data_IF_072501998804
#
_entry.id   IF_072501998804
#
_cell.length_a   1.000
_cell.length_b   1.000
_cell.length_c   1.000
_cell.angle_alpha   90.00
_cell.angle_beta   90.00
_cell.angle_gamma   90.00
#
_symmetry.space_group_name_H-M   'P 1'
#
loop_
_entity.id
_entity.type
_entity.pdbx_description
1 polymer ?
#
# COMPACT_ATOMS: atom_id res chain seq x y z
N UNK A 1 -26.78 -37.57 -16.11
CA UNK A 1 -26.16 -38.13 -14.88
C UNK A 1 -26.23 -36.73 -13.80
N UNK A 2 -27.11 -37.16 -12.98
CA UNK A 2 -27.34 -36.10 -11.98
C UNK A 2 -27.38 -36.94 -10.64
N UNK A 3 -26.73 -38.11 -10.57
CA UNK A 3 -27.14 -39.22 -9.54
C UNK A 3 -25.84 -39.29 -8.03
N UNK A 4 -24.68 -38.75 -9.14
CA UNK A 4 -23.40 -39.05 -8.43
C UNK A 4 -23.21 -37.43 -7.03
N UNK A 5 -23.96 -36.39 -7.30
CA UNK A 5 -23.89 -35.25 -6.47
C UNK A 5 -24.89 -35.55 -5.19
N UNK A 6 -26.06 -36.19 -5.12
CA UNK A 6 -26.84 -36.35 -4.14
C UNK A 6 -25.97 -37.58 -3.39
N UNK A 7 -25.64 -38.73 -3.50
CA UNK A 7 -24.52 -39.45 -2.35
C UNK A 7 -23.91 -38.86 -1.43
N UNK A 8 -22.78 -38.09 -2.41
CA UNK A 8 -21.78 -36.76 -1.67
C UNK A 8 -22.22 -36.10 -0.94
N UNK A 9 -23.34 -35.41 -1.24
CA UNK A 9 -24.04 -34.71 0.06
C UNK A 9 -24.47 -35.43 1.05
N UNK A 10 -25.41 -36.40 0.88
CA UNK A 10 -25.70 -37.55 1.94
C UNK A 10 -24.65 -37.88 3.11
N UNK A 11 -23.46 -38.15 2.37
CA UNK A 11 -22.34 -38.37 3.05
C UNK A 11 -21.35 -37.37 3.86
N UNK A 12 -21.83 -36.11 3.21
CA UNK A 12 -21.13 -35.19 3.86
C UNK A 12 -21.76 -34.64 4.92
N UNK A 13 -23.22 -34.49 4.96
CA UNK A 13 -24.01 -34.53 5.96
C UNK A 13 -23.96 -35.21 7.03
N UNK A 14 -23.85 -36.61 7.03
CA UNK A 14 -23.64 -37.63 8.20
C UNK A 14 -22.18 -37.66 8.75
N UNK A 15 -21.38 -37.16 8.09
CA UNK A 15 -20.19 -37.30 8.63
C UNK A 15 -19.85 -36.15 9.45
N UNK A 16 -20.26 -34.51 9.40
CA UNK A 16 -20.93 -33.39 9.54
C UNK A 16 -21.85 -33.92 11.38
N UNK A 17 -22.77 -34.65 11.06
CA UNK A 17 -23.34 -35.03 12.38
C UNK A 17 -22.48 -35.71 13.34
N UNK A 18 -21.82 -36.72 13.10
CA UNK A 18 -20.64 -37.17 14.07
C UNK A 18 -19.84 -36.62 14.79
N UNK A 19 -19.23 -35.48 14.22
CA UNK A 19 -18.43 -34.60 14.80
C UNK A 19 -19.21 -33.52 15.95
N UNK A 20 -19.92 -33.72 15.46
CA UNK A 20 -20.80 -32.59 16.88
C UNK A 20 -21.71 -33.54 17.54
N UNK A 21 -22.01 -34.64 17.58
CA UNK A 21 -22.06 -35.79 18.71
C UNK A 21 -21.27 -35.99 19.44
N UNK A 22 -20.28 -36.43 18.83
CA UNK A 22 -18.82 -36.50 19.81
C UNK A 22 -18.43 -35.56 20.13
N UNK A 23 -18.50 -33.93 20.04
CA UNK A 23 -18.13 -33.01 20.42
C UNK A 23 -18.88 -33.23 21.91
N UNK A 24 -20.41 -32.82 21.82
CA UNK A 24 -21.33 -33.17 23.07
C UNK A 24 -21.14 -34.03 24.19
N UNK A 25 -20.79 -35.40 23.44
CA UNK A 25 -20.74 -36.39 24.37
C UNK A 25 -19.51 -36.19 24.98
N UNK A 26 -17.75 -35.11 24.56
CA UNK A 26 -16.58 -35.16 25.10
C UNK A 26 -17.11 -33.57 26.21
N UNK A 27 -18.13 -32.96 25.74
CA UNK A 27 -18.16 -31.51 26.65
C UNK A 27 -18.87 -32.55 28.01
N UNK A 28 -20.21 -33.39 27.99
CA UNK A 28 -20.71 -34.15 29.14
C UNK A 28 -19.86 -35.04 29.71
N UNK A 29 -18.59 -35.56 29.82
CA UNK A 29 -18.09 -36.65 29.93
C UNK A 29 -17.18 -35.61 31.39
N UNK A 30 -16.89 -36.52 32.63
CA UNK A 30 -16.34 -36.06 33.98
C UNK A 30 -14.37 -36.09 33.31
N UNK A 31 -13.81 -35.10 33.73
CA UNK A 31 -12.85 -34.93 33.65
C UNK A 31 -11.65 -35.83 33.66
N UNK A 32 -12.08 -37.07 35.16
CA UNK A 32 -11.69 -38.41 34.91
C UNK A 32 -11.65 -39.27 33.63
N UNK A 33 -12.90 -39.38 33.48
CA UNK A 33 -13.37 -40.16 32.36
C UNK A 33 -12.90 -39.48 31.05
N UNK A 34 -12.72 -38.64 31.11
CA UNK A 34 -11.97 -37.77 29.68
C UNK A 34 -10.26 -38.28 29.49
N UNK A 35 -9.61 -38.08 30.68
CA UNK A 35 -8.26 -38.41 30.42
C UNK A 35 -7.97 -39.86 29.97
N UNK A 36 -9.11 -40.78 30.50
CA UNK A 36 -9.13 -42.25 30.17
C UNK A 36 -9.58 -42.77 28.77
N UNK A 37 -10.55 -41.36 28.10
CA UNK A 37 -10.95 -41.84 27.00
C UNK A 37 -10.02 -41.04 26.24
N UNK A 38 -9.32 -40.21 26.05
CA UNK A 38 -8.16 -38.92 25.42
C UNK A 38 -7.27 -39.84 24.88
N UNK A 39 -6.64 -41.08 25.13
CA UNK A 39 -5.73 -41.59 24.41
C UNK A 39 -6.39 -42.57 23.23
N UNK A 40 -8.01 -42.68 23.14
CA UNK A 40 -8.88 -43.23 21.98
C UNK A 40 -9.04 -42.51 20.93
N UNK A 41 -9.12 -41.17 21.48
CA UNK A 41 -9.45 -40.38 20.46
C UNK A 41 -8.42 -40.15 19.36
N UNK A 42 -9.29 -39.94 17.89
CA UNK A 42 -8.22 -39.92 17.04
C UNK A 42 -6.78 -38.88 16.91
N UNK A 43 -6.27 -39.17 16.65
CA UNK A 43 -4.94 -37.80 16.75
C UNK A 43 -4.92 -37.06 16.27
N UNK A 44 -4.73 -35.87 16.66
CA UNK A 44 -5.16 -34.30 16.89
C UNK A 44 -4.45 -34.16 15.73
N UNK A 45 -3.61 -34.12 15.12
CA UNK A 45 -2.88 -34.03 13.74
C UNK A 45 -3.93 -34.29 12.93
N UNK A 46 -4.68 -35.35 12.35
CA UNK A 46 -5.32 -36.28 11.78
C UNK A 46 -6.96 -35.40 11.64
N UNK A 47 -7.27 -34.68 12.93
CA UNK A 47 -8.56 -33.97 13.03
C UNK A 47 -8.55 -32.48 12.68
N UNK A 48 -6.79 -32.44 12.91
CA UNK A 48 -6.59 -30.67 12.51
C UNK A 48 -6.77 -30.97 10.28
N UNK A 49 -6.42 -32.05 9.43
CA UNK A 49 -6.01 -32.38 8.14
C UNK A 49 -7.81 -32.34 8.27
N UNK A 50 -8.80 -32.18 8.13
CA UNK A 50 -10.02 -32.84 8.21
C UNK A 50 -10.74 -30.75 8.59
N UNK A 51 -10.25 -30.33 8.83
CA UNK A 51 -11.14 -29.06 9.08
C UNK A 51 -11.36 -28.11 7.76
N UNK A 52 -13.01 -27.75 7.57
CA UNK A 52 -13.53 -27.74 8.77
C UNK A 52 -13.99 -28.24 9.38
N UNK A 53 -14.50 -29.86 9.04
CA UNK A 53 -15.80 -30.48 9.46
C UNK A 53 -15.53 -30.96 11.37
N UNK A 54 -14.04 -30.98 11.41
CA UNK A 54 -13.69 -31.48 13.04
C UNK A 54 -13.46 -30.03 14.14
N UNK A 55 -14.15 -29.18 13.69
CA UNK A 55 -13.72 -27.72 14.72
C UNK A 55 -14.42 -27.96 15.99
N UNK A 56 -15.77 -28.10 15.76
CA UNK A 56 -16.85 -28.88 16.77
C UNK A 56 -16.17 -29.69 18.01
N UNK A 57 -15.42 -30.77 17.72
CA UNK A 57 -14.35 -31.86 18.15
C UNK A 57 -13.35 -31.33 18.81
N UNK A 58 -12.75 -30.95 17.72
CA UNK A 58 -11.46 -29.83 18.44
C UNK A 58 -11.80 -28.95 19.07
N UNK A 59 -12.97 -27.97 19.14
CA UNK A 59 -13.04 -27.18 20.20
C UNK A 59 -13.67 -28.17 21.68
N UNK A 60 -14.20 -28.28 21.14
CA UNK A 60 -14.60 -29.69 22.83
C UNK A 60 -13.38 -29.76 23.50
N UNK A 61 -12.65 -30.78 22.69
CA UNK A 61 -11.16 -31.38 23.14
C UNK A 61 -10.32 -30.07 23.87
N UNK A 62 -10.13 -28.72 23.33
CA UNK A 62 -9.52 -27.88 23.31
C UNK A 62 -10.12 -27.13 24.63
N UNK A 63 -11.44 -26.95 24.90
CA UNK A 63 -12.22 -26.86 26.03
C UNK A 63 -11.73 -27.90 27.31
N UNK A 64 -11.90 -28.84 27.29
CA UNK A 64 -11.99 -29.86 28.43
C UNK A 64 -10.19 -30.24 28.95
N UNK A 65 -9.13 -30.29 27.56
CA UNK A 65 -7.94 -29.93 28.23
C UNK A 65 -7.60 -28.79 28.55
N UNK A 66 -8.00 -27.23 28.92
CA UNK A 66 -7.73 -26.46 29.26
C UNK A 66 -8.80 -26.54 31.29
N UNK A 67 -10.15 -27.00 30.98
CA UNK A 67 -10.53 -27.28 32.28
C UNK A 67 -9.95 -28.44 33.19
N UNK A 68 -9.33 -29.40 32.62
CA UNK A 68 -8.21 -30.31 33.44
C UNK A 68 -7.23 -29.78 33.34
N UNK A 69 -6.73 -29.41 33.28
CA UNK A 69 -5.10 -28.30 33.74
C UNK A 69 -4.04 -29.23 32.96
N UNK A 70 -4.59 -29.56 32.24
CA UNK A 70 -3.33 -30.96 32.03
C UNK A 70 -1.92 -31.32 32.04
N UNK A 71 -1.58 -29.90 31.58
CA UNK A 71 -0.39 -29.68 31.01
C UNK A 71 0.12 -27.86 31.23
N UNK A 72 1.39 -27.81 31.41
CA UNK A 72 1.86 -26.96 31.43
C UNK A 72 1.93 -26.34 29.97
N UNK A 73 2.33 -25.12 29.69
CA UNK A 73 2.18 -24.33 28.37
C UNK A 73 2.99 -24.84 27.55
N UNK A 74 4.23 -25.30 27.45
CA UNK A 74 4.82 -26.31 26.85
C UNK A 74 4.36 -27.60 26.00
N UNK A 75 3.91 -28.55 27.13
CA UNK A 75 3.14 -29.37 27.02
C UNK A 75 2.16 -29.53 26.06
N UNK A 76 1.07 -28.63 26.78
CA UNK A 76 -0.13 -28.27 25.88
C UNK A 76 -0.10 -27.74 24.39
N UNK A 77 1.35 -27.33 23.91
CA UNK A 77 1.26 -26.55 22.89
C UNK A 77 1.53 -27.89 21.91
N UNK A 78 2.65 -29.12 22.45
CA UNK A 78 2.91 -30.06 21.42
C UNK A 78 1.92 -30.84 21.55
N UNK A 79 1.00 -31.22 22.50
CA UNK A 79 -0.33 -32.29 22.96
C UNK A 79 -1.04 -32.24 22.24
N UNK A 80 -1.44 -30.53 21.96
CA UNK A 80 -2.32 -30.48 20.74
C UNK A 80 -1.79 -30.19 19.55
N UNK A 81 -0.56 -30.25 19.15
CA UNK A 81 -0.04 -29.84 17.77
C UNK A 81 -0.64 -28.07 17.60
N UNK A 82 -0.35 -27.68 18.61
CA UNK A 82 -1.11 -25.95 18.30
C UNK A 82 -0.57 -25.31 16.96
N UNK A 83 0.77 -25.51 16.82
CA UNK A 83 1.40 -25.27 15.58
C UNK A 83 1.02 -25.43 14.75
N UNK A 84 -0.03 -26.23 14.03
CA UNK A 84 -0.43 -27.11 12.95
C UNK A 84 -1.30 -26.76 13.05
N UNK A 85 -2.73 -26.70 14.35
CA UNK A 85 -3.60 -26.07 14.14
C UNK A 85 -3.90 -24.82 14.11
N UNK A 86 -2.85 -23.92 14.73
CA UNK A 86 -2.98 -22.60 14.22
C UNK A 86 -2.80 -22.45 12.12
N UNK A 87 -1.54 -22.63 11.83
CA UNK A 87 -1.62 -22.53 10.30
C UNK A 87 -2.68 -23.23 9.36
N UNK A 88 -3.09 -24.38 10.15
CA UNK A 88 -4.89 -24.77 9.01
C UNK A 88 -5.09 -23.88 9.02
N UNK A 89 -5.82 -23.30 10.06
CA UNK A 89 -6.67 -22.48 10.71
C UNK A 89 -6.34 -21.22 9.64
N UNK A 90 -5.38 -20.36 9.41
CA UNK A 90 -4.47 -19.44 9.06
C UNK A 90 -5.07 -19.87 7.20
N UNK A 91 -4.59 -20.70 7.08
CA UNK A 91 -4.35 -21.20 5.60
C UNK A 91 -6.16 -21.21 5.33
N UNK A 92 -7.03 -22.00 5.73
CA UNK A 92 -8.13 -22.23 5.67
C UNK A 92 -9.48 -20.25 5.48
N UNK A 93 -8.75 -19.97 7.01
CA UNK A 93 -9.24 -18.24 6.36
C UNK A 93 -8.44 -17.46 5.37
N UNK A 94 -7.40 -17.23 4.88
CA UNK A 94 -6.58 -17.00 3.79
C UNK A 94 -7.75 -17.77 2.11
N UNK A 95 -7.66 -18.79 2.21
CA UNK A 95 -9.12 -19.42 0.93
C UNK A 95 -9.68 -19.19 1.26
N UNK A 96 -10.69 -18.90 2.29
CA UNK A 96 -12.11 -18.34 2.33
C UNK A 96 -11.92 -16.93 1.76
N UNK A 97 -11.17 -16.18 2.31
CA UNK A 97 -11.17 -14.67 1.86
C UNK A 97 -10.32 -14.46 0.42
N UNK A 98 -10.10 -15.57 -0.06
CA UNK A 98 -9.85 -15.22 -1.63
C UNK A 98 -10.53 -15.39 -2.59
N UNK A 99 -11.56 -15.68 -2.61
CA UNK A 99 -13.12 -15.87 -2.97
C UNK A 99 -13.56 -14.11 -3.82
N UNK A 100 -12.64 -14.15 -4.81
CA UNK A 100 -12.47 -12.83 -5.38
C UNK A 100 -13.41 -11.16 -4.81
N UNK A 101 -12.97 -10.55 -4.46
CA UNK A 101 -13.66 -9.27 -5.03
C UNK A 101 -12.79 -8.86 -5.40
N UNK A 102 -12.57 -9.05 -6.46
CA UNK A 102 -11.84 -8.46 -7.75
C UNK A 102 -13.39 -8.18 -8.80
N UNK A 103 -13.43 -6.64 -9.31
CA UNK A 103 -14.66 -6.14 -9.71
C UNK A 103 -14.19 -6.56 -11.11
N UNK A 104 -14.60 -7.88 -12.12
CA UNK A 104 -14.41 -8.00 -13.31
C UNK A 104 -16.01 -7.52 -13.70
N UNK A 105 -15.97 -6.73 -14.76
CA UNK A 105 -17.10 -6.40 -15.43
C UNK A 105 -17.69 -7.32 -15.99
N UNK A 106 -19.45 -7.69 -16.07
CA UNK A 106 -20.44 -8.06 -16.95
C UNK A 106 -20.92 -9.72 -15.91
N UNK A 107 -21.99 -9.98 -16.55
CA UNK A 107 -23.13 -9.74 -16.63
C UNK A 107 -24.23 -10.06 -15.53
N UNK A 108 -25.02 -9.87 -14.33
CA UNK A 108 -26.11 -10.46 -13.62
C UNK A 108 -26.86 -11.37 -14.43
N UNK A 109 -26.88 -12.76 -14.03
CA UNK A 109 -28.06 -13.49 -13.94
C UNK A 109 -28.46 -13.95 -12.93
N UNK A 110 -29.04 -14.14 -11.91
CA UNK A 110 -29.64 -16.02 -11.57
C UNK A 110 -29.49 -16.23 -9.99
N UNK A 111 -29.97 -15.97 -9.00
CA UNK A 111 -30.37 -16.47 -7.18
C UNK A 111 -29.22 -16.80 -6.95
N UNK A 112 -28.64 -15.63 -6.16
CA UNK A 112 -27.63 -15.48 -5.00
C UNK A 112 -27.90 -15.17 -4.07
N UNK A 113 -29.53 -15.19 -3.32
CA UNK A 113 -29.93 -15.15 -1.74
C UNK A 113 -30.13 -16.27 -1.40
N UNK A 114 -30.46 -17.52 -1.76
CA UNK A 114 -30.63 -18.43 -0.80
C UNK A 114 -29.38 -19.19 -0.31
N UNK A 115 -28.24 -19.31 -1.44
CA UNK A 115 -26.90 -19.42 -1.40
C UNK A 115 -25.97 -19.23 0.07
N UNK A 116 -26.63 -18.12 0.48
CA UNK A 116 -25.21 -16.94 0.96
C UNK A 116 -26.11 -17.18 2.37
N UNK A 117 -27.09 -17.41 2.53
CA UNK A 117 -27.56 -17.52 3.85
C UNK A 117 -27.51 -18.55 4.34
N UNK A 118 -27.25 -19.76 4.05
CA UNK A 118 -27.08 -21.23 4.28
C UNK A 118 -25.83 -21.13 4.49
N UNK A 119 -24.84 -20.51 3.61
CA UNK A 119 -23.24 -20.57 3.93
C UNK A 119 -23.04 -19.21 5.10
N UNK A 120 -23.82 -18.55 5.46
CA UNK A 120 -23.32 -17.68 6.32
C UNK A 120 -23.69 -18.10 7.95
N UNK A 121 -24.83 -18.69 8.31
CA UNK A 121 -25.12 -19.40 9.25
C UNK A 121 -24.18 -20.79 9.51
N UNK A 122 -23.19 -21.39 8.67
CA UNK A 122 -22.12 -22.45 9.10
C UNK A 122 -21.02 -21.88 9.27
N UNK A 123 -20.76 -20.38 8.20
CA UNK A 123 -19.51 -19.20 9.07
C UNK A 123 -19.44 -19.30 10.28
N UNK A 124 -20.59 -18.64 10.44
CA UNK A 124 -20.59 -17.99 12.00
C UNK A 124 -20.50 -18.96 13.16
N UNK A 125 -20.84 -20.37 13.01
CA UNK A 125 -20.45 -21.63 13.91
C UNK A 125 -19.08 -21.91 13.87
N UNK A 126 -18.86 -21.48 12.70
CA UNK A 126 -17.37 -22.53 12.36
C UNK A 126 -16.43 -21.21 13.07
N UNK A 127 -16.94 -20.07 13.10
CA UNK A 127 -16.03 -18.60 13.66
C UNK A 127 -16.39 -18.95 15.23
N UNK A 128 -16.83 -18.68 15.67
CA UNK A 128 -17.42 -18.97 16.80
C UNK A 128 -16.42 -20.57 17.38
N UNK A 129 -16.01 -21.53 16.63
CA UNK A 129 -15.24 -22.62 17.24
C UNK A 129 -13.62 -21.93 17.39
N UNK A 130 -13.86 -21.28 16.36
CA UNK A 130 -12.51 -20.74 15.76
C UNK A 130 -11.95 -19.98 16.98
N UNK A 131 -12.58 -18.70 17.50
CA UNK A 131 -12.64 -17.93 18.81
C UNK A 131 -12.38 -18.49 20.33
N UNK A 132 -13.23 -19.60 19.58
CA UNK A 132 -12.93 -20.00 21.72
C UNK A 132 -11.33 -21.11 21.52
N UNK A 133 -11.46 -21.92 20.30
CA UNK A 133 -9.57 -22.12 20.59
C UNK A 133 -9.03 -21.40 20.38
N UNK A 134 -8.72 -20.30 19.99
CA UNK A 134 -7.89 -19.27 19.83
C UNK A 134 -7.55 -18.70 21.20
N UNK A 135 -9.01 -18.32 21.70
CA UNK A 135 -8.77 -17.60 23.28
C UNK A 135 -8.31 -18.68 24.41
N UNK A 136 -8.41 -19.91 23.78
CA UNK A 136 -7.70 -21.17 25.14
C UNK A 136 -5.62 -21.14 24.97
N UNK A 137 -5.68 -21.19 23.60
CA UNK A 137 -4.55 -21.00 22.73
C UNK A 137 -3.57 -19.75 23.34
N UNK A 138 -4.18 -18.62 23.39
CA UNK A 138 -4.16 -17.24 24.21
C UNK A 138 -3.72 -17.36 25.77
N UNK A 139 -4.84 -18.10 26.22
CA UNK A 139 -4.42 -17.83 27.86
C UNK A 139 -3.44 -19.21 28.02
N UNK A 140 -3.38 -20.58 27.33
CA UNK A 140 -2.20 -21.62 28.04
C UNK A 140 -1.03 -21.34 27.28
N UNK A 141 -0.81 -20.39 26.36
CA UNK A 141 0.62 -19.96 25.20
C UNK A 141 0.45 -18.97 24.73
N UNK A 142 0.37 -17.57 25.36
CA UNK A 142 0.70 -16.55 25.07
C UNK A 142 1.65 -16.08 24.10
N UNK A 143 3.05 -16.81 24.20
CA UNK A 143 4.12 -16.37 23.62
C UNK A 143 4.29 -16.61 21.58
N UNK A 144 3.31 -17.93 21.63
CA UNK A 144 3.20 -18.26 20.41
C UNK A 144 2.15 -17.29 20.01
N UNK A 145 1.05 -16.90 20.50
CA UNK A 145 1.12 -15.56 19.76
C UNK A 145 1.05 -14.31 19.84
N UNK A 146 2.54 -13.72 20.46
CA UNK A 146 3.15 -13.08 20.24
C UNK A 146 4.23 -13.63 19.07
N UNK A 147 4.95 -14.96 18.80
CA UNK A 147 5.33 -14.71 17.81
C UNK A 147 4.38 -14.48 16.41
N UNK A 148 3.01 -15.16 16.51
CA UNK A 148 2.40 -14.73 15.17
C UNK A 148 2.47 -13.27 14.81
N UNK A 149 2.57 -12.23 16.30
CA UNK A 149 2.59 -10.85 15.91
C UNK A 149 3.93 -10.81 15.30
N UNK A 150 4.85 -10.94 15.68
CA UNK A 150 6.18 -10.66 15.26
C UNK A 150 6.32 -10.93 13.94
N UNK A 151 5.83 -12.29 13.80
CA UNK A 151 5.76 -12.39 12.21
C UNK A 151 4.81 -11.57 10.88
N UNK A 152 3.85 -11.44 11.61
CA UNK A 152 2.70 -10.61 10.83
C UNK A 152 3.82 -9.00 10.79
N UNK A 153 4.48 -8.48 11.54
CA UNK A 153 4.71 -7.26 11.48
C UNK A 153 5.74 -7.14 11.02
N UNK A 154 6.66 -8.50 10.93
CA UNK A 154 7.74 -8.63 10.00
C UNK A 154 7.39 -8.10 8.71
N UNK A 155 6.24 -9.37 8.08
CA UNK A 155 5.89 -9.80 6.96
C UNK A 155 5.44 -7.98 6.35
N UNK A 156 4.41 -6.94 7.47
CA UNK A 156 4.40 -5.63 6.75
C UNK A 156 5.33 -5.28 6.42
N UNK A 157 6.67 -4.88 7.77
CA UNK A 157 7.93 -4.61 7.01
C UNK A 157 8.51 -5.00 5.20
N UNK A 158 8.36 -6.16 5.47
CA UNK A 158 8.73 -6.70 3.83
C UNK A 158 7.87 -6.25 2.98
N UNK A 159 6.96 -5.84 3.00
CA UNK A 159 5.67 -5.98 1.85
C UNK A 159 5.91 -4.67 1.70
N UNK A 160 6.13 -3.44 2.89
CA UNK A 160 6.19 -2.23 2.42
C UNK A 160 7.55 -1.77 1.79
N UNK A 161 8.44 -2.88 2.43
CA UNK A 161 9.97 -2.53 1.34
C UNK A 161 9.57 -3.12 0.37
N UNK A 162 8.95 -4.20 -0.13
CA UNK A 162 8.60 -4.48 -1.51
C UNK A 162 8.07 -3.34 -1.70
N UNK A 163 7.10 -2.71 -2.00
CA UNK A 163 6.42 -1.68 -2.62
C UNK A 163 7.42 -0.22 -2.62
N UNK A 164 8.39 -0.26 -2.02
CA UNK A 164 9.13 0.40 -2.52
C UNK A 164 10.77 0.55 -3.08
N UNK A 165 10.81 -0.67 -3.61
CA UNK A 165 12.00 -0.91 -4.15
C UNK A 165 11.47 -0.41 -6.04
N UNK A 166 12.48 0.35 -6.41
CA UNK A 166 12.56 1.50 -7.20
C UNK A 166 11.95 2.60 -7.21
N UNK A 167 10.69 2.84 -5.96
CA UNK A 167 10.20 3.97 -5.96
C UNK A 167 10.84 4.88 -4.66
N UNK A 168 11.07 6.38 -5.20
CA UNK A 168 11.41 7.49 -4.22
C UNK A 168 9.94 8.11 -4.15
N UNK A 169 10.08 8.73 -2.55
CA UNK A 169 9.25 9.26 -1.71
C UNK A 169 9.60 10.69 -2.36
N UNK A 170 7.96 11.57 -3.26
CA UNK A 170 8.21 12.64 -3.68
C UNK A 170 6.84 13.83 -2.62
N UNK A 171 7.08 15.30 -2.56
CA UNK A 171 5.83 15.32 -1.92
C UNK A 171 4.49 15.30 -2.63
N UNK A 172 4.49 14.63 -4.14
CA UNK A 172 2.94 14.04 -4.35
C UNK A 172 2.90 12.45 -4.29
N UNK A 173 3.63 12.00 -3.60
CA UNK A 173 3.81 10.57 -3.26
C UNK A 173 4.77 9.64 -3.83
N UNK A 174 4.89 8.58 -4.09
CA UNK A 174 5.89 7.72 -4.27
C UNK A 174 5.39 7.80 -5.98
N UNK A 175 6.80 7.73 -6.13
CA UNK A 175 7.41 7.89 -7.91
C UNK A 175 8.41 7.26 -8.55
N UNK A 176 8.46 6.23 -9.64
CA UNK A 176 9.25 5.40 -9.89
C UNK A 176 11.00 6.38 -9.66
N UNK A 177 11.86 5.72 -9.42
CA UNK A 177 13.35 6.51 -9.11
C UNK A 177 13.60 6.86 -10.85
N UNK A 178 13.36 6.27 -11.72
CA UNK A 178 13.16 6.50 -13.35
C UNK A 178 12.33 7.25 -13.81
N UNK A 179 11.47 7.81 -13.03
CA UNK A 179 10.39 8.62 -13.31
C UNK A 179 10.86 10.52 -12.55
N UNK A 180 11.42 9.76 -11.58
CA UNK A 180 11.66 10.84 -10.92
C UNK A 180 13.53 11.80 -11.32
N UNK A 181 14.06 10.53 -11.68
CA UNK A 181 15.13 11.03 -13.08
C UNK A 181 14.85 12.08 -14.10
N UNK A 182 13.98 11.24 -14.52
CA UNK A 182 13.23 11.76 -15.81
C UNK A 182 12.75 13.27 -15.88
N UNK A 183 11.82 13.26 -14.63
CA UNK A 183 11.59 14.85 -14.15
C UNK A 183 12.18 15.32 -14.16
N UNK A 184 13.27 15.51 -13.43
CA UNK A 184 14.52 16.46 -12.90
C UNK A 184 15.25 16.97 -14.24
N UNK A 185 15.83 15.78 -15.24
CA UNK A 185 16.53 15.73 -16.14
C UNK A 185 15.75 17.08 -17.06
N UNK A 186 14.11 16.59 -17.36
CA UNK A 186 13.50 17.83 -18.41
C UNK A 186 13.82 18.82 -17.48
N UNK A 187 13.56 19.44 -16.20
CA UNK A 187 13.73 20.41 -15.62
C UNK A 187 14.78 21.26 -15.71
N UNK A 188 16.32 20.29 -15.56
CA UNK A 188 17.30 20.60 -15.83
C UNK A 188 17.11 21.31 -17.66
N UNK A 189 17.03 20.32 -18.25
CA UNK A 189 16.84 20.94 -19.64
C UNK A 189 16.03 21.98 -19.46
N UNK A 190 15.10 22.12 -19.18
CA UNK A 190 14.44 23.93 -19.17
C UNK A 190 14.92 25.12 -18.38
N UNK A 191 15.55 24.56 -17.27
CA UNK A 191 16.59 25.72 -16.87
C UNK A 191 17.52 26.25 -18.05
N UNK A 192 18.16 25.47 -18.62
CA UNK A 192 19.78 25.24 -19.31
C UNK A 192 18.96 26.22 -20.93
N UNK A 193 17.44 26.01 -20.91
CA UNK A 193 16.93 26.50 -22.46
C UNK A 193 16.89 28.15 -22.17
N UNK A 194 16.21 28.39 -21.03
CA UNK A 194 16.35 29.72 -20.37
C UNK A 194 17.27 30.47 -20.32
N UNK A 195 18.54 29.93 -20.09
CA UNK A 195 19.54 30.45 -19.70
C UNK A 195 20.35 30.50 -21.17
N UNK A 196 20.18 30.03 -21.92
CA UNK A 196 20.92 29.82 -23.68
C UNK A 196 19.98 30.61 -23.98
N UNK A 197 18.61 31.31 -24.09
CA UNK A 197 18.01 32.86 -24.74
C UNK A 197 18.31 33.51 -24.05
N UNK A 198 18.77 33.82 -22.72
CA UNK A 198 18.97 35.12 -22.03
C UNK A 198 20.64 35.14 -22.53
N UNK A 199 21.41 34.20 -22.63
CA UNK A 199 22.75 35.07 -23.39
C UNK A 199 22.36 35.33 -24.92
N UNK A 200 21.68 34.49 -25.44
CA UNK A 200 20.95 35.22 -26.63
C UNK A 200 20.85 36.69 -27.13
N UNK A 201 20.04 36.89 -25.83
CA UNK A 201 19.38 37.92 -26.30
C UNK A 201 20.37 39.55 -25.72
N UNK A 202 21.66 38.81 -24.54
CA UNK A 202 22.68 39.54 -24.35
C UNK A 202 23.42 40.00 -25.27
N UNK A 203 23.65 38.81 -26.14
CA UNK A 203 24.57 39.02 -27.23
C UNK A 203 24.19 39.59 -28.36
N UNK A 204 23.20 40.34 -28.53
CA UNK A 204 22.19 40.97 -29.39
C UNK A 204 22.21 42.37 -29.05
N UNK A 205 22.48 42.54 -27.28
CA UNK A 205 21.83 44.02 -26.80
C UNK A 205 23.78 44.55 -27.24
N UNK A 206 24.84 43.80 -26.76
CA UNK A 206 25.93 44.06 -27.16
C UNK A 206 26.54 44.41 -28.93
N UNK A 207 26.00 43.75 -29.92
CA UNK A 207 26.13 44.10 -31.27
C UNK A 207 25.52 45.32 -31.41
N UNK A 208 23.98 45.59 -31.01
CA UNK A 208 23.30 47.14 -31.33
C UNK A 208 23.95 48.18 -30.24
N UNK A 209 24.49 48.10 -28.85
CA UNK A 209 25.32 49.27 -28.60
C UNK A 209 26.76 49.49 -29.03
N UNK A 210 27.54 48.44 -29.46
CA UNK A 210 28.93 48.59 -30.14
C UNK A 210 29.15 49.18 -31.38
N UNK A 211 27.75 49.53 -32.13
CA UNK A 211 27.84 50.10 -33.60
C UNK A 211 27.78 51.75 -33.31
N UNK A 212 26.51 52.05 -32.62
CA UNK A 212 26.39 53.44 -31.80
C UNK A 212 27.64 54.02 -31.29
N UNK A 213 28.14 53.06 -30.37
CA UNK A 213 29.07 53.74 -29.72
C UNK A 213 30.91 54.48 -30.63
N UNK A 214 31.15 53.20 -31.32
CA UNK A 214 31.90 52.94 -32.28
C UNK A 214 31.67 54.47 -33.11
N UNK A 215 30.80 54.43 -34.11
CA UNK A 215 30.46 55.95 -34.93
C UNK A 215 30.72 57.35 -34.07
N UNK A 216 29.93 57.39 -32.65
CA UNK A 216 30.46 58.38 -31.98
C UNK A 216 31.58 58.82 -31.71
N UNK A 217 31.78 57.71 -31.41
CA UNK A 217 33.75 57.73 -31.25
C UNK A 217 34.72 57.96 -32.05
N UNK A 218 34.57 57.40 -33.21
CA UNK A 218 35.30 57.54 -34.51
C UNK A 218 34.84 59.21 -35.22
N UNK A 219 33.67 59.41 -34.88
CA UNK A 219 33.75 60.98 -34.95
C UNK A 219 34.27 62.14 -34.22
N UNK A 220 34.17 61.52 -32.81
CA UNK A 220 34.89 62.63 -32.41
C UNK A 220 36.50 62.81 -32.26
N UNK A 221 36.87 61.87 -32.79
CA UNK A 221 38.17 61.81 -32.91
C UNK A 221 39.03 62.38 -34.34
N UNK A 222 37.80 62.45 -35.40
CA UNK A 222 38.46 63.23 -36.56
C UNK A 222 37.95 64.49 -36.80
N UNK A 223 37.31 65.17 -35.67
CA UNK A 223 37.18 66.86 -35.59
C UNK A 223 37.68 67.52 -35.38
N UNK A 224 38.16 68.40 -36.19
CA UNK A 224 39.25 69.48 -35.88
C UNK A 224 38.85 70.57 -34.94
N UNK A 225 39.35 71.14 -34.71
CA UNK A 225 38.82 72.46 -34.02
C UNK A 225 38.06 73.46 -34.44
N UNK A 226 38.39 73.42 -35.73
CA UNK A 226 37.53 74.93 -36.50
C UNK A 226 36.35 74.32 -36.31
N UNK A 227 35.79 73.00 -36.38
CA UNK A 227 34.67 72.23 -36.65
C UNK A 227 33.95 72.58 -35.66
N UNK A 228 34.65 72.22 -34.51
CA UNK A 228 33.82 72.25 -33.19
C UNK A 228 33.45 73.96 -33.02
N UNK A 229 34.77 74.55 -33.70
CA UNK A 229 33.63 76.23 -33.09
C UNK A 229 32.78 76.97 -34.26
N UNK A 230 33.40 76.17 -35.46
CA UNK A 230 32.02 76.37 -35.80
C UNK A 230 30.44 75.66 -35.67
N UNK A 231 30.16 74.90 -34.84
CA UNK A 231 29.40 74.11 -33.99
C UNK A 231 28.89 75.12 -32.95
N UNK A 232 30.22 75.16 -32.22
CA UNK A 232 29.58 76.19 -31.04
C UNK A 232 29.02 77.39 -31.47
N UNK A 233 29.19 78.09 -32.55
CA UNK A 233 28.96 79.12 -32.83
C UNK A 233 27.45 78.62 -33.57
N UNK A 234 27.04 77.79 -34.62
CA UNK A 234 25.57 77.32 -34.81
C UNK A 234 24.64 77.08 -33.50
N UNK A 235 25.27 76.49 -32.53
CA UNK A 235 24.53 76.19 -31.42
C UNK A 235 23.90 77.44 -30.49
N UNK A 236 24.99 78.42 -30.36
CA UNK A 236 25.20 79.94 -29.80
C UNK A 236 24.33 81.01 -29.87
N UNK A 237 23.53 80.47 -31.75
CA UNK A 237 22.87 81.42 -32.87
C UNK A 237 21.15 80.54 -32.81
N UNK A 238 21.33 78.95 -32.61
CA UNK A 238 19.97 78.55 -31.88
C UNK A 238 19.82 78.49 -30.56
N UNK A 239 20.33 78.84 -29.89
CA UNK A 239 20.24 78.93 -28.66
C UNK A 239 19.81 80.64 -28.26
N UNK A 240 20.49 81.78 -29.16
CA UNK A 240 20.04 82.77 -29.45
C UNK A 240 18.12 82.87 -29.66
N UNK A 241 18.37 82.10 -30.99
CA UNK A 241 16.61 82.14 -31.67
C UNK A 241 15.69 81.00 -30.32
N UNK A 242 16.34 80.31 -29.85
CA UNK A 242 15.41 79.74 -28.95
C UNK A 242 14.83 80.47 -27.86
N UNK A 243 16.33 81.36 -27.06
CA UNK A 243 15.58 82.22 -26.09
C UNK A 243 14.58 83.29 -26.52
N UNK A 244 15.09 83.85 -27.73
CA UNK A 244 13.74 84.85 -28.49
C UNK A 244 12.27 84.69 -28.53
N UNK A 245 12.64 83.28 -28.69
CA UNK A 245 10.76 82.33 -28.97
C UNK A 245 10.30 82.27 -27.23
N UNK A 246 11.27 82.05 -26.44
CA UNK A 246 10.39 82.16 -25.47
C UNK A 246 10.74 83.29 -24.15
N UNK A 247 11.52 84.21 -24.88
CA UNK A 247 10.92 85.69 -24.20
C UNK A 247 10.07 86.31 -24.91
N UNK A 248 9.93 86.38 -26.21
CA UNK A 248 8.71 87.28 -27.15
C UNK A 248 8.08 86.28 -27.49
N UNK A 249 7.13 85.68 -27.14
CA UNK A 249 5.99 84.56 -27.35
C UNK A 249 5.21 85.25 -28.33
N UNK A 250 5.08 86.58 -28.95
CA UNK A 250 3.90 87.03 -29.80
C UNK A 250 4.58 87.96 -31.18
N UNK A 251 5.00 87.11 -32.33
CA UNK A 251 4.18 87.02 -33.53
C UNK A 251 3.92 85.97 -34.20
#
# INVERSE_FOLDING_TARGET
MKLSGLATVEKKRKIKSVFVQSALGIRDLNNDDFIVIFENIPPIKDLIKIIPRSLPLLDAIYQKCESVNLCYSDIFRRYLDCDQLLNRILWWYAIKNQIPKMPILMPETADKTSLNAITDSQNLATETHIKSILGIIQRKNPEMIEEIYLEKSQLFSCLEALGCHGLINCSTGMVQLIEAVLYETIKLQEKVKRILTKIKEMQKQKFLNNSATKSSHQRQLSLKLSEIYDRLKQNEAIETIIIEIITNPRT
#
